data_IF_338061389038
#
_entry.id   IF_338061389038
#
_cell.length_a   1.000
_cell.length_b   1.000
_cell.length_c   1.000
_cell.angle_alpha   90.00
_cell.angle_beta   90.00
_cell.angle_gamma   90.00
#
_symmetry.space_group_name_H-M   'P 1'
#
loop_
_entity.id
_entity.type
_entity.pdbx_description
1 polymer ?
#
# COMPACT_ATOMS: atom_id res chain seq x y z
N UNK A 1 11.38 6.50 16.36
CA UNK A 1 10.25 6.66 15.64
C UNK A 1 10.29 4.92 15.58
N UNK A 2 8.87 4.20 16.37
CA UNK A 2 8.54 2.89 15.44
C UNK A 2 7.41 2.58 15.05
N UNK A 3 7.65 1.88 14.28
CA UNK A 3 6.16 1.32 13.32
C UNK A 3 6.57 0.98 12.39
N UNK A 4 5.98 0.09 11.67
CA UNK A 4 5.26 0.07 10.21
C UNK A 4 5.12 1.04 8.76
N UNK A 5 6.21 1.71 9.29
CA UNK A 5 6.28 3.29 8.17
C UNK A 5 6.29 1.95 6.80
N UNK A 6 6.76 1.38 6.39
CA UNK A 6 7.02 0.90 4.91
C UNK A 6 5.41 -0.39 4.77
N UNK A 7 4.61 0.18 5.48
CA UNK A 7 3.54 0.38 4.66
C UNK A 7 2.20 1.12 4.97
N UNK A 8 2.88 2.20 4.91
CA UNK A 8 1.68 3.74 5.02
C UNK A 8 1.84 4.18 3.62
N UNK A 9 0.55 4.82 3.62
CA UNK A 9 0.31 5.92 2.72
C UNK A 9 1.07 6.89 2.30
N UNK A 10 0.84 7.61 1.74
CA UNK A 10 1.59 8.88 1.28
C UNK A 10 1.34 10.12 1.65
N UNK A 11 0.01 9.95 1.28
CA UNK A 11 -0.38 11.65 2.65
C UNK A 11 -0.83 11.40 3.95
N UNK A 12 -0.33 10.06 4.62
CA UNK A 12 0.11 10.28 5.89
C UNK A 12 1.13 10.35 6.11
N UNK A 13 2.31 10.71 5.41
CA UNK A 13 3.69 10.85 5.67
C UNK A 13 3.92 12.58 5.62
N UNK A 14 3.79 13.18 6.56
CA UNK A 14 3.44 14.66 6.92
C UNK A 14 2.54 15.31 7.80
N UNK A 15 1.02 14.91 7.18
CA UNK A 15 -0.02 15.19 8.07
C UNK A 15 -0.28 13.80 9.69
N UNK A 16 -0.77 14.49 10.27
CA UNK A 16 -1.52 13.84 11.83
C UNK A 16 -3.05 13.02 11.29
N UNK A 17 -3.59 13.52 10.34
CA UNK A 17 -5.14 12.85 10.14
C UNK A 17 -5.15 11.54 8.98
N UNK A 18 -5.03 10.55 10.36
CA UNK A 18 -5.29 9.39 9.56
C UNK A 18 -7.13 9.53 8.87
N UNK A 19 -7.17 8.63 8.07
CA UNK A 19 -7.84 8.37 7.13
C UNK A 19 -8.49 6.88 6.66
N UNK A 20 -9.97 6.56 6.05
CA UNK A 20 -9.91 5.50 5.82
C UNK A 20 -9.41 5.00 4.37
N UNK A 21 -8.90 5.71 3.71
CA UNK A 21 -8.25 5.35 2.18
C UNK A 21 -7.05 5.00 2.92
N UNK A 22 -6.45 5.27 3.84
CA UNK A 22 -4.70 4.90 4.29
C UNK A 22 -4.74 3.53 4.49
N UNK A 23 -5.99 3.24 5.44
CA UNK A 23 -6.33 1.99 5.95
C UNK A 23 -6.14 1.08 4.55
N UNK A 24 -6.86 1.45 3.06
CA UNK A 24 -6.58 0.52 2.31
C UNK A 24 -5.62 0.40 1.42
N UNK A 25 -4.27 1.66 1.71
CA UNK A 25 -3.52 1.85 1.05
C UNK A 25 -2.55 0.71 1.46
N UNK A 26 -2.19 0.62 3.20
CA UNK A 26 -1.76 -0.02 4.32
C UNK A 26 -1.85 -2.05 4.07
N UNK A 27 -3.33 -2.00 3.70
CA UNK A 27 -4.06 -3.69 3.24
C UNK A 27 -3.30 -3.71 1.96
N UNK A 28 -3.18 -3.34 1.16
CA UNK A 28 -2.65 -3.33 -0.16
C UNK A 28 -0.78 -3.56 0.19
N UNK A 29 -0.55 -2.94 0.85
CA UNK A 29 0.69 -3.47 1.13
C UNK A 29 0.95 -4.45 1.74
N UNK A 30 0.03 -5.02 2.70
CA UNK A 30 -0.13 -6.50 3.46
C UNK A 30 -0.50 -7.42 2.62
N UNK A 31 -1.04 -7.00 1.15
CA UNK A 31 -1.27 -8.17 0.57
C UNK A 31 0.09 -8.60 -0.20
N UNK A 32 0.84 -6.91 -0.88
CA UNK A 32 2.12 -7.48 -0.68
C UNK A 32 2.85 -8.24 -0.55
N UNK A 33 3.11 -7.95 0.65
CA UNK A 33 4.31 -8.61 1.90
C UNK A 33 3.72 -10.14 2.02
N UNK A 34 1.91 -10.79 1.70
CA UNK A 34 1.70 -12.26 2.31
C UNK A 34 1.70 -12.66 0.82
N UNK A 35 1.79 -11.95 -0.67
CA UNK A 35 2.01 -12.39 -2.22
C UNK A 35 3.70 -12.59 -2.18
N UNK A 36 4.44 -11.93 -1.83
CA UNK A 36 6.04 -12.16 -2.50
C UNK A 36 6.62 -12.71 -1.40
N UNK A 37 6.25 -12.57 0.17
CA UNK A 37 7.14 -13.21 0.92
C UNK A 37 8.40 -11.84 1.74
N UNK A 38 7.95 -10.66 1.74
CA UNK A 38 9.05 -9.78 1.33
C UNK A 38 8.04 -8.26 1.83
N UNK A 39 8.36 -7.75 2.96
CA UNK A 39 8.05 -6.49 3.32
C UNK A 39 8.21 -5.30 2.26
N UNK A 40 7.03 -4.55 1.87
CA UNK A 40 7.22 -2.97 1.21
C UNK A 40 8.53 -2.22 1.72
N UNK A 41 9.27 -2.25 0.31
CA UNK A 41 10.46 -1.38 0.33
C UNK A 41 11.83 -2.85 1.30
N UNK A 42 12.13 -3.85 0.87
CA UNK A 42 12.68 -4.74 1.50
C UNK A 42 14.50 -4.11 1.65
N UNK A 43 14.59 -3.36 0.86
CA UNK A 43 16.14 -2.28 0.82
C UNK A 43 15.98 -1.30 1.52
N UNK A 44 15.14 -0.72 2.05
CA UNK A 44 14.94 0.65 2.52
C UNK A 44 14.73 0.37 4.30
N UNK A 45 16.11 -0.03 5.18
CA UNK A 45 15.90 -0.16 6.49
C UNK A 45 15.76 0.83 7.88
N UNK A 46 16.47 1.68 6.83
CA UNK A 46 16.15 3.19 7.90
C UNK A 46 15.04 4.14 7.55
N UNK A 47 13.50 4.19 8.63
CA UNK A 47 12.30 4.64 8.91
C UNK A 47 12.87 6.28 8.19
N UNK A 48 13.93 7.09 8.08
CA UNK A 48 13.37 8.31 7.71
C UNK A 48 13.35 7.78 6.15
N UNK A 49 14.69 7.36 5.44
CA UNK A 49 14.92 7.15 3.92
C UNK A 49 13.08 6.77 3.69
N UNK A 50 12.80 5.67 4.47
CA UNK A 50 11.43 4.72 4.00
C UNK A 50 10.20 6.29 4.09
N UNK A 51 10.31 6.91 5.22
CA UNK A 51 9.49 8.10 5.00
C UNK A 51 9.73 9.17 4.02
N UNK A 52 10.76 9.63 3.62
CA UNK A 52 11.55 10.48 2.24
C UNK A 52 10.83 9.56 1.09
N UNK A 53 10.91 8.07 1.25
CA UNK A 53 10.52 7.74 -0.37
C UNK A 53 8.35 7.46 -0.32
N UNK A 54 8.30 7.37 0.44
CA UNK A 54 6.86 7.66 0.54
C UNK A 54 6.43 8.81 0.26
N UNK A 55 7.15 9.91 0.51
CA UNK A 55 6.48 10.87 0.61
C UNK A 55 7.05 11.83 -0.76
N UNK A 56 7.53 11.10 -1.38
CA UNK A 56 8.33 11.48 -2.27
C UNK A 56 7.34 10.53 -4.06
N UNK A 57 6.83 9.62 -3.59
CA UNK A 57 5.93 8.63 -4.33
C UNK A 57 5.20 9.23 -5.24
N UNK A 58 5.20 9.10 -6.61
CA UNK A 58 4.25 9.69 -7.70
C UNK A 58 3.23 8.83 -8.14
N UNK A 59 2.82 7.58 -7.81
CA UNK A 59 2.98 6.64 -8.75
C UNK A 59 2.22 5.20 -8.20
N UNK A 60 1.52 4.51 -8.29
CA UNK A 60 1.73 3.17 -6.96
C UNK A 60 2.44 2.30 -6.98
N UNK A 61 2.36 1.76 -5.51
CA UNK A 61 3.47 1.14 -5.18
C UNK A 61 4.18 -0.05 -6.52
N UNK A 62 5.29 -0.03 -6.35
CA UNK A 62 5.50 -1.04 -7.75
C UNK A 62 5.08 -2.87 -7.37
N UNK A 63 4.62 -3.20 -7.58
CA UNK A 63 4.00 -4.37 -7.59
C UNK A 63 4.68 -6.17 -8.85
N UNK A 64 5.33 -6.52 -8.01
CA UNK A 64 5.94 -7.22 -9.17
C UNK A 64 5.61 -8.10 -9.73
N UNK A 65 5.55 -8.27 -11.08
CA UNK A 65 5.47 -9.50 -11.80
C UNK A 65 4.87 -10.92 -11.75
N UNK A 66 5.62 -11.60 -10.86
CA UNK A 66 5.69 -13.06 -10.40
C UNK A 66 3.76 -12.93 -8.89
N UNK A 67 3.34 -11.97 -8.94
CA UNK A 67 2.44 -12.19 -7.94
C UNK A 67 1.44 -12.43 -9.14
N UNK A 68 0.28 -13.22 -8.81
CA UNK A 68 -0.82 -13.63 -9.29
C UNK A 68 -1.64 -12.74 -10.04
N UNK A 69 -2.64 -13.02 -10.92
CA UNK A 69 -3.50 -11.84 -11.72
C UNK A 69 -4.42 -11.37 -10.55
N UNK A 70 -4.79 -12.21 -9.92
CA UNK A 70 -6.00 -11.87 -8.60
C UNK A 70 -5.32 -10.50 -7.69
N UNK A 71 -4.19 -11.57 -6.65
CA UNK A 71 -3.79 -10.31 -5.95
C UNK A 71 -2.93 -8.89 -6.99
N UNK A 72 -2.56 -8.95 -8.26
CA UNK A 72 -2.11 -7.74 -8.75
C UNK A 72 -3.32 -6.91 -9.03
N UNK A 73 -3.70 -7.47 -9.30
CA UNK A 73 -5.23 -6.64 -9.81
C UNK A 73 -5.96 -5.93 -8.62
N UNK A 74 -6.19 -6.77 -7.22
CA UNK A 74 -6.57 -6.28 -5.99
C UNK A 74 -5.79 -5.12 -5.52
N UNK A 75 -4.52 -5.28 -5.21
CA UNK A 75 -3.40 -4.43 -4.84
C UNK A 75 -3.46 -3.04 -6.16
N UNK A 76 -3.57 -3.23 -7.35
CA UNK A 76 -3.72 -2.27 -8.27
C UNK A 76 -5.09 -0.90 -7.83
N UNK A 77 -5.46 -1.83 -7.03
CA UNK A 77 -7.11 -0.89 -6.36
C UNK A 77 -7.18 -0.12 -4.84
N UNK A 78 -5.68 -0.71 -4.68
CA UNK A 78 -5.50 -0.01 -3.22
C UNK A 78 -4.41 1.15 -3.44
N UNK A 79 -3.45 0.68 -4.19
CA UNK A 79 -2.23 1.78 -4.72
C UNK A 79 -2.75 2.83 -5.15
N UNK A 80 -3.71 3.87 -5.62
CA UNK A 80 -4.04 4.93 -5.92
C UNK A 80 -3.05 6.25 -4.83
N UNK A 81 -2.27 6.98 -5.48
CA UNK A 81 -1.69 8.02 -5.15
C UNK A 81 -3.10 9.16 -4.33
N UNK A 82 -3.83 9.01 -5.34
CA UNK A 82 -5.25 10.22 -4.78
C UNK A 82 -6.10 9.46 -3.83
N UNK A 83 -6.42 9.28 -2.63
CA UNK A 83 -6.71 8.79 -1.50
C UNK A 83 -8.31 8.34 -1.91
N UNK A 84 -8.83 9.53 -2.50
CA UNK A 84 -10.58 9.56 -3.05
C UNK A 84 -10.58 8.38 -3.95
N UNK A 85 -9.83 8.11 -4.83
CA UNK A 85 -9.31 6.97 -5.79
C UNK A 85 -9.18 5.52 -5.47
N UNK A 86 -9.04 5.14 -4.71
CA UNK A 86 -8.79 3.99 -3.59
C UNK A 86 -10.32 3.00 -3.24
N UNK A 87 -10.57 2.35 -3.89
CA UNK A 87 -11.96 1.39 -3.41
C UNK A 87 -11.71 1.38 -2.10
N UNK A 88 -13.15 1.75 -1.27
CA UNK A 88 -13.87 0.77 -0.18
C UNK A 88 -13.76 0.10 -0.15
N UNK A 89 -13.49 -0.47 1.44
CA UNK A 89 -13.30 -1.94 2.08
C UNK A 89 -14.35 -2.79 1.84
N UNK A 90 -15.73 -2.35 1.69
CA UNK A 90 -16.94 -2.78 0.74
C UNK A 90 -16.80 -3.50 -0.41
N UNK A 91 -16.21 -2.22 -1.20
CA UNK A 91 -16.20 -2.27 -2.67
C UNK A 91 -14.86 -3.31 -3.01
N UNK A 92 -13.99 -3.85 -2.03
CA UNK A 92 -12.87 -4.73 -2.40
C UNK A 92 -13.72 -6.12 -1.39
N UNK A 93 -14.32 -6.07 -0.90
CA UNK A 93 -15.12 -6.94 -0.22
C UNK A 93 -15.77 -8.18 -1.58
N UNK A 94 -16.08 -7.31 -2.72
CA UNK A 94 -16.47 -7.84 -3.66
C UNK A 94 -15.60 -8.21 -4.59
N UNK A 95 -14.09 -8.06 -4.53
CA UNK A 95 -13.59 -8.21 -5.54
C UNK A 95 -12.91 -9.75 -5.51
N UNK A 96 -13.15 -10.42 -7.01
CA UNK A 96 -12.94 -11.99 -7.38
C UNK A 96 -11.39 -12.23 -6.84
N UNK A 97 -10.63 -11.85 -6.13
CA UNK A 97 -9.89 -11.78 -5.19
C UNK A 97 -9.92 -12.82 -4.09
N UNK A 98 -10.81 -12.26 -3.44
CA UNK A 98 -11.23 -12.37 -1.94
C UNK A 98 -12.20 -13.50 -1.92
N UNK A 99 -13.02 -13.71 -2.88
CA UNK A 99 -14.23 -14.66 -3.57
C UNK A 99 -13.42 -15.80 -3.86
#
# INVERSE_FOLDING_TARGET
IRGSVPWRAPEVVGETRYHFPADIWSLGATVLEMSSGKRPWPEITDPVAALFRIGTLKGPLPIPNNVGTGPFCFMSECFHIEPEKRKTAEQLLCHPFVN
#
